data_IF_905966291686
#
_entry.id   IF_905966291686
#
_cell.length_a   1.000
_cell.length_b   1.000
_cell.length_c   1.000
_cell.angle_alpha   90.00
_cell.angle_beta   90.00
_cell.angle_gamma   90.00
#
_symmetry.space_group_name_H-M   'P 1'
#
loop_
_entity.id
_entity.type
_entity.pdbx_description
1 polymer ?
#
# COMPACT_ATOMS: atom_id res chain seq x y z
N UNK A 1 -21.16 -57.93 -12.15
CA UNK A 1 -20.41 -56.70 -10.88
C UNK A 1 -21.73 -55.64 -10.96
N UNK A 2 -22.24 -55.33 -9.60
CA UNK A 2 -22.73 -54.30 -9.52
C UNK A 2 -21.69 -52.86 -9.59
N UNK A 3 -22.18 -52.23 -10.44
CA UNK A 3 -21.73 -51.05 -10.98
C UNK A 3 -22.04 -49.91 -9.25
N UNK A 4 -20.87 -49.81 -8.29
CA UNK A 4 -21.33 -48.99 -7.22
C UNK A 4 -21.34 -47.66 -7.72
N UNK A 5 -22.44 -47.12 -7.26
CA UNK A 5 -22.21 -45.54 -7.90
C UNK A 5 -21.69 -44.78 -6.96
N UNK A 6 -20.67 -44.11 -7.49
CA UNK A 6 -20.15 -42.84 -6.34
C UNK A 6 -20.98 -42.12 -5.85
N UNK A 7 -20.89 -41.92 -4.89
CA UNK A 7 -21.75 -40.21 -4.18
C UNK A 7 -21.32 -39.07 -4.68
N UNK A 8 -21.54 -38.34 -4.18
CA UNK A 8 -20.84 -36.81 -4.41
C UNK A 8 -19.93 -36.76 -3.39
N UNK A 9 -18.94 -35.96 -4.23
CA UNK A 9 -17.51 -35.48 -3.15
C UNK A 9 -17.72 -34.04 -3.15
N UNK A 10 -17.46 -34.29 -1.31
CA UNK A 10 -17.93 -33.12 -0.42
C UNK A 10 -16.31 -32.19 -0.71
N UNK A 11 -14.82 -32.95 -1.01
CA UNK A 11 -13.60 -32.63 -0.95
C UNK A 11 -12.48 -33.12 -0.26
N UNK A 12 -11.78 -32.52 -0.44
CA UNK A 12 -10.41 -33.39 0.23
C UNK A 12 -10.56 -33.59 1.82
N UNK A 13 -10.37 -34.91 2.57
CA UNK A 13 -9.99 -34.71 3.98
C UNK A 13 -8.75 -35.75 3.85
N UNK A 14 -7.95 -35.17 4.03
CA UNK A 14 -6.71 -35.76 4.53
C UNK A 14 -6.15 -36.17 6.22
N UNK A 15 -6.73 -35.81 6.83
CA UNK A 15 -6.52 -35.48 8.40
C UNK A 15 -7.37 -37.02 8.73
N UNK A 16 -8.55 -37.29 8.60
CA UNK A 16 -9.37 -38.73 9.52
C UNK A 16 -8.91 -39.54 8.72
N UNK A 17 -9.47 -40.51 9.48
CA UNK A 17 -9.02 -42.05 9.29
C UNK A 17 -10.03 -42.63 7.33
N UNK A 18 -9.62 -43.44 7.58
CA UNK A 18 -10.20 -43.65 5.36
C UNK A 18 -11.36 -44.14 5.93
N UNK A 19 -11.66 -44.94 7.06
CA UNK A 19 -13.70 -45.81 7.57
C UNK A 19 -14.36 -44.67 7.56
N UNK A 20 -14.06 -42.99 7.62
CA UNK A 20 -14.80 -41.61 7.96
C UNK A 20 -14.86 -41.10 6.44
N UNK A 21 -14.17 -41.47 5.70
CA UNK A 21 -14.69 -40.84 4.39
C UNK A 21 -15.83 -41.34 3.64
N UNK A 22 -16.52 -42.03 3.84
CA UNK A 22 -17.83 -42.61 3.21
C UNK A 22 -18.86 -42.27 4.24
N UNK A 23 -19.90 -41.28 4.03
CA UNK A 23 -20.63 -41.21 4.68
C UNK A 23 -21.92 -41.60 3.96
N UNK A 24 -22.08 -42.72 4.82
CA UNK A 24 -23.46 -43.50 4.43
C UNK A 24 -24.63 -42.78 4.88
N UNK A 25 -26.01 -43.64 4.73
CA UNK A 25 -27.19 -43.16 5.33
C UNK A 25 -28.58 -42.56 3.90
N UNK A 26 -29.22 -41.43 4.64
CA UNK A 26 -30.19 -40.71 3.68
C UNK A 26 -29.41 -39.88 2.65
N UNK A 27 -27.88 -39.18 2.91
CA UNK A 27 -27.52 -38.36 2.34
C UNK A 27 -25.69 -38.75 2.12
N UNK A 28 -25.96 -40.01 1.19
CA UNK A 28 -24.39 -40.32 1.42
C UNK A 28 -23.53 -39.88 0.46
N UNK A 29 -22.34 -39.56 0.48
CA UNK A 29 -21.41 -38.47 0.48
C UNK A 29 -19.94 -39.51 0.46
N UNK A 30 -18.48 -38.80 -0.06
CA UNK A 30 -17.23 -39.40 0.10
C UNK A 30 -16.62 -38.14 -0.02
N UNK A 31 -15.35 -38.19 0.63
CA UNK A 31 -14.14 -37.59 0.98
C UNK A 31 -12.84 -38.15 0.12
N UNK A 32 -12.20 -37.50 -0.67
CA UNK A 32 -11.11 -37.68 -1.05
C UNK A 32 -9.75 -37.18 -0.31
N UNK A 33 -9.08 -38.27 -0.39
CA UNK A 33 -7.27 -38.25 0.41
C UNK A 33 -6.45 -37.24 -0.15
N UNK A 34 -6.69 -37.32 -1.83
CA UNK A 34 -6.04 -36.18 -2.94
C UNK A 34 -7.01 -36.39 -4.02
N UNK A 35 -6.49 -35.36 -5.11
CA UNK A 35 -7.37 -34.92 -5.94
C UNK A 35 -6.37 -34.38 -7.31
N UNK A 36 -5.90 -35.45 -7.98
CA UNK A 36 -5.03 -35.38 -8.99
C UNK A 36 -5.52 -35.17 -10.47
N UNK A 37 -5.53 -34.15 -11.20
CA UNK A 37 -5.57 -34.41 -12.36
C UNK A 37 -7.37 -34.41 -12.65
N UNK A 38 -7.76 -33.90 -11.81
CA UNK A 38 -9.36 -33.92 -11.56
C UNK A 38 -10.08 -32.81 -11.20
N UNK A 39 -10.97 -32.32 -11.78
CA UNK A 39 -12.17 -30.99 -11.36
C UNK A 39 -13.29 -31.72 -10.49
N UNK A 40 -13.68 -30.82 -9.48
CA UNK A 40 -14.72 -31.20 -8.79
C UNK A 40 -15.84 -30.16 -9.27
N UNK A 41 -17.03 -30.53 -9.05
CA UNK A 41 -18.08 -29.22 -9.84
C UNK A 41 -19.27 -28.85 -8.52
N UNK A 42 -19.71 -28.36 -8.23
CA UNK A 42 -20.56 -27.65 -7.28
C UNK A 42 -21.28 -28.96 -6.65
N UNK A 43 -21.61 -30.19 -7.15
CA UNK A 43 -22.55 -31.27 -7.10
C UNK A 43 -21.80 -32.06 -6.17
N UNK A 44 -20.25 -32.50 -6.45
CA UNK A 44 -19.29 -33.12 -6.11
C UNK A 44 -19.31 -34.19 -7.30
N UNK A 45 -19.50 -34.12 -8.54
CA UNK A 45 -19.52 -34.76 -9.58
C UNK A 45 -17.79 -34.42 -10.31
N UNK A 46 -16.92 -35.37 -10.62
CA UNK A 46 -15.89 -35.67 -10.54
C UNK A 46 -15.76 -35.58 -11.96
N UNK A 47 -15.04 -34.74 -12.88
CA UNK A 47 -14.67 -34.27 -14.34
C UNK A 47 -12.66 -34.48 -14.40
N UNK A 48 -12.53 -35.40 -15.59
CA UNK A 48 -10.90 -35.18 -15.73
C UNK A 48 -10.41 -33.53 -16.09
N UNK A 49 -9.34 -33.03 -15.45
CA UNK A 49 -9.40 -31.88 -15.62
C UNK A 49 -9.00 -31.80 -17.05
N UNK A 50 -9.60 -30.59 -17.56
CA UNK A 50 -9.40 -30.03 -19.33
C UNK A 50 -8.01 -29.79 -19.62
N UNK A 51 -7.57 -30.11 -20.48
CA UNK A 51 -6.05 -29.37 -21.45
C UNK A 51 -6.30 -27.99 -21.16
N UNK A 52 -4.70 -27.71 -21.11
CA UNK A 52 -4.72 -26.21 -20.60
C UNK A 52 -4.54 -25.43 -22.51
N UNK A 53 -4.61 -24.52 -22.43
CA UNK A 53 -4.41 -24.16 -23.44
C UNK A 53 -3.44 -22.17 -23.60
N UNK A 54 -2.66 -22.39 -24.50
CA UNK A 54 -2.10 -21.13 -23.89
C UNK A 54 -1.97 -19.81 -24.50
N UNK A 55 -2.33 -18.82 -24.71
CA UNK A 55 -3.18 -17.66 -24.78
C UNK A 55 -2.31 -16.97 -25.40
N UNK A 56 -1.14 -16.73 -25.17
CA UNK A 56 0.44 -15.59 -24.90
C UNK A 56 1.85 -16.09 -24.71
N UNK A 57 2.33 -16.03 -25.61
CA UNK A 57 4.12 -16.34 -25.59
C UNK A 57 4.81 -15.56 -24.72
N UNK A 58 4.16 -14.18 -24.22
CA UNK A 58 4.71 -12.87 -23.32
C UNK A 58 4.06 -13.60 -21.71
N UNK A 59 5.50 -13.27 -20.96
CA UNK A 59 5.08 -13.65 -19.17
C UNK A 59 5.26 -12.63 -18.51
N UNK A 60 4.08 -12.18 -18.99
CA UNK A 60 2.69 -11.05 -17.61
C UNK A 60 2.84 -11.68 -16.63
N UNK A 61 2.84 -11.07 -15.31
CA UNK A 61 3.14 -10.98 -14.46
C UNK A 61 1.91 -9.97 -13.45
N UNK A 62 1.83 -10.08 -12.25
CA UNK A 62 0.91 -9.33 -11.40
C UNK A 62 -0.54 -9.07 -11.98
N UNK A 63 -0.91 -9.45 -12.82
CA UNK A 63 -2.25 -9.16 -13.68
C UNK A 63 -3.29 -8.88 -12.74
N UNK A 64 -4.14 -7.52 -13.07
CA UNK A 64 -5.15 -7.27 -12.12
C UNK A 64 -6.22 -6.31 -12.54
N UNK A 65 -7.11 -6.40 -12.78
CA UNK A 65 -8.08 -6.25 -13.52
C UNK A 65 -8.98 -4.88 -12.26
N UNK A 66 -8.86 -3.45 -12.84
CA UNK A 66 -9.78 -2.69 -11.82
C UNK A 66 -11.06 -2.90 -11.78
N UNK A 67 -12.02 -2.73 -10.65
CA UNK A 67 -12.90 -2.54 -10.42
C UNK A 67 -13.67 -1.54 -11.05
N UNK A 68 -12.86 -0.66 -11.70
CA UNK A 68 -13.63 0.68 -11.76
C UNK A 68 -14.08 0.89 -12.86
N UNK A 69 -12.81 0.51 -13.98
CA UNK A 69 -13.00 0.92 -15.76
C UNK A 69 -12.93 -0.18 -16.16
N UNK A 70 -12.29 -1.79 -15.82
CA UNK A 70 -12.56 -3.05 -16.27
C UNK A 70 -11.06 -3.28 -17.00
N UNK A 71 -10.40 -1.85 -17.00
CA UNK A 71 -8.67 -2.25 -17.62
C UNK A 71 -8.02 -2.93 -16.55
N UNK A 72 -6.97 -3.90 -17.38
CA UNK A 72 -6.12 -4.98 -16.90
C UNK A 72 -5.00 -4.08 -17.27
N UNK A 73 -3.89 -4.64 -15.82
CA UNK A 73 -2.40 -3.96 -15.31
C UNK A 73 -2.18 -5.58 -15.93
N UNK A 74 -1.14 -5.61 -15.53
CA UNK A 74 0.33 -6.43 -15.69
C UNK A 74 1.36 -6.11 -15.37
N UNK A 75 2.60 -6.60 -15.07
CA UNK A 75 3.86 -6.27 -15.48
C UNK A 75 4.53 -7.29 -16.62
N UNK A 76 5.38 -7.02 -17.33
CA UNK A 76 6.21 -7.48 -18.32
C UNK A 76 7.32 -7.20 -17.90
N UNK A 77 8.28 -7.98 -18.08
CA UNK A 77 9.87 -7.94 -18.10
C UNK A 77 10.05 -6.30 -16.62
N UNK A 78 10.38 -5.31 -17.16
CA UNK A 78 10.52 -4.30 -16.12
C UNK A 78 9.78 -3.35 -16.61
N UNK A 79 8.50 -3.70 -17.24
CA UNK A 79 7.39 -2.38 -17.51
C UNK A 79 6.28 -2.83 -16.85
N UNK A 80 5.23 -1.40 -16.47
CA UNK A 80 4.25 -1.70 -16.37
C UNK A 80 3.52 -1.59 -17.11
N UNK A 81 2.23 -2.57 -17.60
CA UNK A 81 1.76 -2.32 -18.90
C UNK A 81 -0.17 -2.50 -18.56
N UNK A 82 -0.92 -1.81 -19.64
CA UNK A 82 -1.85 -1.99 -19.76
C UNK A 82 -2.27 -3.03 -20.83
N UNK A 83 -2.74 -4.16 -20.75
CA UNK A 83 -3.39 -4.99 -21.26
C UNK A 83 -4.40 -5.32 -22.05
N UNK A 84 -4.84 -5.53 -23.18
CA UNK A 84 -5.86 -5.87 -24.14
C UNK A 84 -5.84 -7.20 -24.14
N UNK A 85 -7.54 -7.57 -22.86
CA UNK A 85 -7.28 -8.72 -22.85
C UNK A 85 -8.12 -9.70 -24.02
N UNK A 86 -8.74 -9.41 -25.07
CA UNK A 86 -9.54 -9.63 -26.40
C UNK A 86 -7.82 -10.30 -27.07
N UNK A 87 -6.92 -9.79 -27.06
CA UNK A 87 -5.98 -10.37 -28.46
C UNK A 87 -4.40 -10.01 -27.21
N UNK A 88 -3.95 -9.94 -26.22
CA UNK A 88 -3.19 -10.24 -25.69
C UNK A 88 -2.16 -9.43 -25.90
N UNK A 89 -2.32 -8.17 -26.93
CA UNK A 89 -1.31 -7.13 -26.56
C UNK A 89 -1.43 -6.02 -25.62
N UNK A 90 -0.48 -5.01 -25.52
CA UNK A 90 -0.33 -4.12 -24.31
C UNK A 90 0.44 -2.89 -24.41
N UNK A 91 -0.02 -1.73 -23.93
CA UNK A 91 0.39 -0.84 -23.83
C UNK A 91 1.37 -0.61 -22.71
N UNK A 92 2.31 -0.06 -22.74
CA UNK A 92 3.81 0.23 -22.00
C UNK A 92 3.23 1.52 -21.30
N UNK A 93 3.03 1.26 -19.57
CA UNK A 93 2.82 2.91 -19.07
C UNK A 93 4.04 3.47 -18.16
N UNK A 94 4.22 2.67 -17.40
CA UNK A 94 5.86 2.96 -16.92
C UNK A 94 6.87 2.09 -17.21
N UNK A 95 8.66 2.14 -17.24
CA UNK A 95 9.51 1.63 -18.18
C UNK A 95 10.31 1.56 -16.48
N UNK A 96 11.54 0.75 -16.77
CA UNK A 96 12.63 0.77 -15.41
C UNK A 96 11.87 0.13 -14.18
N UNK A 97 10.79 -0.47 -14.17
CA UNK A 97 9.78 -0.48 -12.75
C UNK A 97 10.74 -2.02 -11.86
N UNK A 98 10.44 -2.34 -11.03
CA UNK A 98 10.89 -3.25 -10.11
C UNK A 98 9.62 -4.25 -10.02
N UNK A 99 9.64 -5.66 -11.35
CA UNK A 99 8.01 -6.01 -11.12
C UNK A 99 8.13 -7.14 -10.44
N UNK A 100 8.93 -7.27 -9.25
CA UNK A 100 8.61 -8.31 -8.29
C UNK A 100 6.91 -8.47 -7.25
N UNK A 101 7.13 -7.24 -6.81
CA UNK A 101 5.83 -6.75 -5.86
C UNK A 101 5.15 -5.43 -6.42
N UNK A 102 4.18 -5.76 -6.94
CA UNK A 102 3.65 -4.57 -7.81
C UNK A 102 2.02 -4.85 -6.67
N UNK A 103 1.51 -3.72 -5.87
CA UNK A 103 0.04 -3.63 -5.43
C UNK A 103 -0.94 -2.83 -6.09
N UNK A 104 -2.05 -3.22 -6.41
CA UNK A 104 -2.89 -1.96 -6.66
C UNK A 104 -3.99 -2.21 -5.54
N UNK A 105 -4.92 -0.89 -5.91
CA UNK A 105 -6.09 -0.26 -5.32
C UNK A 105 -6.89 0.66 -5.95
N UNK A 106 -7.72 1.51 -5.22
CA UNK A 106 -8.70 2.29 -6.14
C UNK A 106 -8.94 3.18 -4.96
N UNK A 107 -8.30 4.61 -5.46
CA UNK A 107 -8.64 5.75 -4.69
C UNK A 107 -9.06 6.67 -5.31
N UNK A 108 -10.66 7.57 -5.03
CA UNK A 108 -11.07 8.19 -5.79
C UNK A 108 -11.48 8.62 -7.07
N UNK A 109 -11.70 7.09 -7.98
CA UNK A 109 -11.67 7.33 -8.95
C UNK A 109 -10.30 6.95 -9.72
N UNK A 110 -9.49 6.75 -8.99
CA UNK A 110 -8.32 6.50 -9.37
C UNK A 110 -7.22 5.27 -8.97
N UNK A 111 -6.05 4.83 -9.88
CA UNK A 111 -6.24 3.41 -9.47
C UNK A 111 -4.52 3.99 -9.02
N UNK A 112 -4.22 3.49 -7.93
CA UNK A 112 -3.18 3.50 -6.81
C UNK A 112 -2.34 2.47 -7.64
N UNK A 113 -1.16 1.95 -7.91
CA UNK A 113 -0.45 1.81 -7.83
C UNK A 113 1.20 1.73 -7.14
N UNK A 114 1.45 0.53 -6.12
CA UNK A 114 2.81 0.81 -5.31
C UNK A 114 3.15 -0.19 -6.18
N UNK A 115 4.49 0.21 -6.50
CA UNK A 115 6.06 -0.80 -6.39
C UNK A 115 6.94 -0.95 -5.59
N UNK A 116 8.15 -1.82 -5.44
CA UNK A 116 8.91 -1.63 -4.09
C UNK A 116 9.71 -0.19 -3.64
N UNK A 117 9.61 0.41 -4.63
CA UNK A 117 10.33 2.01 -4.28
C UNK A 117 9.30 2.81 -4.55
N UNK A 118 8.21 3.05 -5.09
CA UNK A 118 7.26 4.31 -5.65
C UNK A 118 5.96 4.35 -5.55
N UNK A 119 5.40 4.73 -5.36
CA UNK A 119 3.89 5.20 -5.54
C UNK A 119 3.02 5.69 -6.30
N UNK A 120 2.93 5.34 -7.28
CA UNK A 120 1.85 6.11 -8.60
C UNK A 120 0.27 6.08 -8.73
N UNK A 121 -0.22 6.78 -9.48
CA UNK A 121 -1.34 7.01 -9.32
C UNK A 121 -1.59 7.10 -11.03
N UNK A 122 -2.54 6.03 -11.24
CA UNK A 122 -3.37 6.11 -12.97
C UNK A 122 -4.68 7.03 -12.82
N UNK A 123 -4.85 8.32 -13.84
CA UNK A 123 -6.30 8.44 -14.11
C UNK A 123 -7.09 8.24 -14.87
N UNK A 124 -6.52 7.23 -15.50
CA UNK A 124 -7.61 7.03 -16.99
C UNK A 124 -6.86 7.12 -18.24
N UNK A 125 -5.58 8.52 -18.12
CA UNK A 125 -5.06 8.95 -19.53
C UNK A 125 -3.37 8.26 -18.94
N UNK A 126 -2.69 8.70 -17.85
CA UNK A 126 -1.63 9.07 -17.81
C UNK A 126 -1.31 8.27 -16.28
N UNK A 127 0.11 8.09 -15.59
CA UNK A 127 0.37 7.41 -14.46
C UNK A 127 1.72 8.45 -13.99
N UNK A 128 1.29 9.15 -12.98
CA UNK A 128 1.79 10.01 -12.11
C UNK A 128 2.49 9.87 -11.03
N UNK A 129 3.48 10.08 -10.29
CA UNK A 129 4.03 10.12 -8.77
C UNK A 129 3.00 10.39 -7.67
N UNK A 130 2.63 9.14 -6.83
CA UNK A 130 1.63 10.49 -5.86
C UNK A 130 2.56 10.77 -4.75
N UNK A 131 3.81 10.96 -4.72
CA UNK A 131 4.27 11.48 -3.63
C UNK A 131 5.53 12.48 -4.16
N UNK A 132 5.60 13.22 -3.34
CA UNK A 132 6.85 14.66 -3.81
C UNK A 132 8.00 14.58 -2.66
N UNK A 133 8.87 14.06 -2.72
CA UNK A 133 10.31 14.15 -2.08
C UNK A 133 10.32 15.33 -1.04
N UNK A 134 10.79 15.45 0.03
CA UNK A 134 11.32 16.84 0.77
C UNK A 134 12.71 17.29 -0.24
N UNK A 135 12.38 18.76 -0.43
CA UNK A 135 13.64 19.42 -1.17
C UNK A 135 15.02 19.30 -0.10
N UNK A 136 15.80 19.17 -0.72
CA UNK A 136 17.00 19.34 -0.13
C UNK A 136 17.23 20.67 0.61
N UNK A 137 18.24 20.60 1.86
CA UNK A 137 18.19 22.06 2.42
C UNK A 137 19.00 22.84 1.34
N UNK A 138 18.90 24.59 1.52
CA UNK A 138 19.18 25.47 0.63
C UNK A 138 21.10 25.74 1.28
N UNK A 139 21.53 26.42 0.24
CA UNK A 139 22.67 27.29 1.10
C UNK A 139 21.99 28.41 0.94
N UNK A 140 22.37 28.94 2.43
CA UNK A 140 22.33 30.34 2.43
C UNK A 140 23.40 31.29 2.64
N UNK A 141 23.52 32.48 2.05
CA UNK A 141 24.11 33.61 2.07
C UNK A 141 23.28 34.66 2.95
N UNK A 142 24.51 35.01 4.10
CA UNK A 142 23.90 36.57 4.63
C UNK A 142 24.43 37.47 3.88
N UNK A 143 23.65 38.63 3.82
CA UNK A 143 24.39 40.14 3.04
C UNK A 143 23.98 40.85 3.61
N UNK A 144 24.85 42.17 3.77
CA UNK A 144 25.01 43.08 4.71
C UNK A 144 24.05 44.31 3.85
N UNK A 145 23.79 44.22 2.79
CA UNK A 145 22.82 45.02 1.99
C UNK A 145 22.02 44.29 1.17
N UNK A 146 20.99 45.11 0.54
CA UNK A 146 20.26 44.38 -0.47
C UNK A 146 18.67 44.02 0.23
N UNK A 147 18.66 44.58 1.38
CA UNK A 147 17.36 44.54 2.45
C UNK A 147 17.00 45.54 3.06
N UNK A 148 15.91 45.08 3.99
CA UNK A 148 15.24 45.60 5.67
C UNK A 148 15.71 44.52 6.49
N UNK A 149 16.59 43.32 6.26
CA UNK A 149 16.61 42.27 7.76
C UNK A 149 17.27 43.22 8.47
N UNK A 150 17.47 42.83 9.64
CA UNK A 150 17.61 42.98 10.89
C UNK A 150 18.84 42.21 11.32
N UNK A 151 19.93 42.53 12.03
CA UNK A 151 21.27 41.44 12.63
C UNK A 151 20.32 40.76 13.51
N UNK A 152 20.42 39.15 13.64
CA UNK A 152 20.09 38.08 14.41
C UNK A 152 19.73 36.92 13.66
N UNK A 153 19.43 36.18 13.86
CA UNK A 153 18.94 34.68 13.46
C UNK A 153 17.87 34.67 12.76
N UNK A 154 17.62 34.20 11.58
CA UNK A 154 16.34 33.35 10.69
C UNK A 154 16.90 31.71 10.20
N UNK A 155 15.42 31.80 10.48
CA UNK A 155 15.47 30.14 10.04
C UNK A 155 14.47 29.94 8.77
N UNK A 156 15.16 29.52 7.30
CA UNK A 156 14.77 28.97 6.25
C UNK A 156 14.36 27.40 6.19
N UNK A 157 13.24 27.37 5.35
CA UNK A 157 13.03 25.97 4.88
C UNK A 157 12.52 25.78 3.91
N UNK A 158 12.72 24.60 2.57
CA UNK A 158 12.17 24.93 1.44
C UNK A 158 10.81 23.49 1.52
N UNK A 159 9.81 23.87 0.01
CA UNK A 159 8.71 22.94 0.34
C UNK A 159 8.78 22.58 -1.68
N UNK A 160 8.51 21.56 -1.96
CA UNK A 160 8.57 21.25 -3.26
C UNK A 160 6.93 21.30 -3.85
N UNK A 161 6.17 21.91 -4.89
CA UNK A 161 5.09 21.77 -4.84
C UNK A 161 4.51 20.99 -6.34
N UNK A 162 3.37 20.54 -6.68
CA UNK A 162 2.95 20.23 -7.97
C UNK A 162 1.50 20.06 -8.05
N UNK A 163 1.09 20.56 -8.79
CA UNK A 163 -0.02 20.89 -9.21
C UNK A 163 -1.45 21.22 -7.76
N UNK A 164 -0.60 22.03 -7.09
CA UNK A 164 -1.38 22.10 -5.76
C UNK A 164 -1.07 21.56 -4.31
N UNK A 165 -0.45 20.20 -4.66
CA UNK A 165 -0.17 19.44 -3.60
C UNK A 165 1.47 19.88 -3.39
N UNK A 166 1.53 19.89 -1.96
CA UNK A 166 2.84 20.40 -1.20
C UNK A 166 3.90 19.29 -0.71
N UNK A 167 5.08 19.06 -0.89
CA UNK A 167 5.90 18.18 0.12
C UNK A 167 5.70 18.36 1.71
N UNK A 168 6.31 18.11 2.53
CA UNK A 168 7.65 18.40 3.83
C UNK A 168 8.19 19.30 3.69
N UNK A 169 8.77 19.89 4.24
CA UNK A 169 9.85 20.48 4.52
C UNK A 169 11.33 19.90 4.14
N UNK A 170 12.01 20.81 3.78
CA UNK A 170 13.45 20.45 3.72
C UNK A 170 13.68 20.49 5.54
N UNK A 171 15.14 20.24 6.10
CA UNK A 171 15.74 20.33 7.23
C UNK A 171 15.91 22.03 6.76
N UNK A 172 15.36 22.40 8.40
CA UNK A 172 15.61 23.56 8.91
C UNK A 172 16.55 24.37 8.96
N UNK A 173 17.80 25.24 8.15
CA UNK A 173 18.90 25.77 8.15
C UNK A 173 18.74 27.32 8.95
N UNK A 174 19.46 27.74 9.60
CA UNK A 174 20.01 28.77 10.31
C UNK A 174 20.46 29.67 10.20
N UNK A 175 20.46 30.65 9.62
CA UNK A 175 21.44 31.75 9.12
C UNK A 175 21.54 32.97 10.35
N UNK A 176 22.86 33.57 10.82
CA UNK A 176 23.08 34.37 11.87
C UNK A 176 23.27 35.76 10.54
N UNK A 177 22.63 36.87 10.81
CA UNK A 177 22.74 38.01 9.65
C UNK A 177 23.53 38.71 10.55
N UNK A 178 25.01 39.22 10.33
CA UNK A 178 25.79 40.29 10.79
C UNK A 178 25.74 41.88 10.30
N UNK A 179 24.94 43.01 10.70
CA UNK A 179 25.07 43.82 10.53
C UNK A 179 25.92 44.81 11.40
N UNK A 180 26.92 45.51 10.44
CA UNK A 180 28.06 46.68 11.31
C UNK A 180 27.27 47.66 11.26
N UNK A 181 27.08 48.31 12.33
CA UNK A 181 26.60 49.60 13.42
C UNK A 181 25.41 49.79 14.66
N UNK A 182 25.53 50.81 15.14
CA UNK A 182 25.35 50.87 15.99
C UNK A 182 23.40 51.15 16.04
N UNK A 183 22.90 50.46 16.86
CA UNK A 183 21.40 50.36 16.64
C UNK A 183 20.80 49.24 15.62
N UNK A 184 19.27 49.37 16.10
CA UNK A 184 19.09 48.61 14.84
C UNK A 184 19.03 48.76 13.72
N UNK A 185 19.85 48.75 12.98
CA UNK A 185 19.89 48.91 11.49
C UNK A 185 19.40 48.02 10.87
N UNK A 186 18.50 48.27 9.67
CA UNK A 186 17.92 47.29 8.74
C UNK A 186 18.51 47.56 7.39
N UNK A 187 19.68 46.76 6.92
CA UNK A 187 20.31 46.77 5.91
C UNK A 187 20.14 45.60 5.11
N UNK A 188 20.20 44.13 6.26
CA UNK A 188 20.92 42.95 5.40
C UNK A 188 19.74 42.05 4.59
N UNK A 189 20.36 41.15 3.65
CA UNK A 189 18.91 40.62 3.08
C UNK A 189 19.76 39.08 3.06
N UNK A 190 18.72 37.82 2.63
CA UNK A 190 19.87 36.07 2.97
C UNK A 190 19.31 36.36 1.60
N UNK A 191 20.35 35.80 0.50
CA UNK A 191 21.00 34.95 -0.43
C UNK A 191 20.77 33.95 -0.21
N UNK A 192 19.03 33.04 -1.03
CA UNK A 192 19.17 31.28 -0.86
C UNK A 192 19.75 31.04 -2.50
N UNK A 193 20.22 30.27 -2.04
CA UNK A 193 20.61 29.31 -3.50
C UNK A 193 19.70 27.86 -3.09
N UNK A 194 19.09 27.76 -4.30
CA UNK A 194 17.98 26.78 -4.46
C UNK A 194 18.68 25.17 -4.62
N UNK A 195 18.16 24.00 -4.29
CA UNK A 195 18.68 22.80 -5.10
C UNK A 195 18.12 22.46 -5.99
N UNK A 196 19.32 21.74 -6.63
CA UNK A 196 18.65 21.14 -8.10
C UNK A 196 17.61 19.89 -7.57
N UNK A 197 16.50 20.13 -8.20
CA UNK A 197 15.23 18.74 -8.17
C UNK A 197 15.29 17.99 -9.71
N UNK A 198 15.47 16.67 -9.61
CA UNK A 198 15.86 15.96 -10.67
C UNK A 198 14.00 15.30 -11.18
N UNK A 199 13.27 15.47 -10.39
CA UNK A 199 11.75 15.37 -10.27
C UNK A 199 11.44 16.48 -11.34
N UNK A 200 11.22 16.17 -12.50
CA UNK A 200 10.57 16.83 -13.88
C UNK A 200 8.96 17.27 -13.72
N UNK A 201 8.40 16.33 -12.78
CA UNK A 201 6.99 16.54 -12.29
C UNK A 201 6.88 17.63 -11.24
N UNK A 202 7.82 18.36 -10.80
CA UNK A 202 7.86 19.22 -9.49
C UNK A 202 7.44 20.96 -10.70
N UNK A 203 6.51 21.32 -10.37
CA UNK A 203 6.50 22.89 -11.07
C UNK A 203 6.96 24.28 -10.10
N UNK A 204 7.20 24.12 -8.88
CA UNK A 204 7.46 24.74 -8.30
C UNK A 204 8.11 24.57 -6.65
N UNK A 205 8.79 25.62 -6.27
CA UNK A 205 9.51 25.87 -4.59
C UNK A 205 8.77 26.44 -4.26
N UNK A 206 8.74 26.23 -2.81
CA UNK A 206 8.24 27.17 -2.26
C UNK A 206 9.06 27.73 -0.84
N UNK A 207 9.26 29.01 -0.78
CA UNK A 207 10.45 29.33 0.72
C UNK A 207 9.66 30.03 1.58
N UNK A 208 10.01 29.44 2.47
CA UNK A 208 9.43 29.93 4.19
C UNK A 208 10.54 30.10 4.96
N UNK A 209 10.27 31.22 5.95
CA UNK A 209 11.15 32.21 6.63
C UNK A 209 10.80 32.43 8.05
N UNK A 210 11.39 32.51 9.32
CA UNK A 210 11.06 33.28 10.59
C UNK A 210 11.47 34.33 10.04
N UNK A 211 10.75 35.16 11.45
CA UNK A 211 10.38 36.87 11.76
C UNK A 211 12.24 36.38 12.13
N UNK A 212 13.23 37.78 12.57
CA UNK A 212 14.05 37.69 13.43
C UNK A 212 13.92 37.52 14.39
N UNK A 213 15.13 36.36 14.89
CA UNK A 213 15.00 35.48 16.37
C UNK A 213 14.05 34.73 16.94
N UNK A 214 13.17 34.60 15.35
CA UNK A 214 11.98 33.85 15.69
C UNK A 214 12.21 32.02 15.05
N UNK A 215 11.65 30.77 15.64
CA UNK A 215 11.47 29.83 15.16
C UNK A 215 10.04 29.38 14.13
N UNK A 216 9.03 30.24 14.14
CA UNK A 216 7.65 29.89 13.19
C UNK A 216 8.12 29.83 11.71
N UNK A 217 8.15 28.69 10.75
CA UNK A 217 8.13 29.03 9.32
C UNK A 217 7.08 29.78 8.65
N UNK A 218 6.83 30.49 8.04
CA UNK A 218 6.20 31.86 7.18
C UNK A 218 6.28 31.48 5.87
N UNK A 219 5.22 31.58 4.81
CA UNK A 219 5.70 31.28 3.70
C UNK A 219 6.14 32.95 2.99
N UNK A 220 7.24 32.34 2.79
CA UNK A 220 7.83 34.18 1.76
C UNK A 220 7.52 34.12 0.44
N UNK A 221 7.37 33.23 -0.37
CA UNK A 221 7.02 33.08 -1.37
C UNK A 221 7.41 31.72 -2.65
N UNK A 222 6.23 31.69 -3.56
CA UNK A 222 6.42 30.63 -4.34
C UNK A 222 6.81 30.81 -5.92
N UNK A 223 8.13 30.49 -6.18
CA UNK A 223 8.99 30.54 -7.17
C UNK A 223 9.46 29.30 -8.45
N UNK A 224 8.95 29.02 -9.51
CA UNK A 224 9.19 28.50 -10.36
C UNK A 224 10.11 27.39 -10.06
N UNK A 225 10.33 26.01 -10.16
CA UNK A 225 11.20 25.20 -9.81
C UNK A 225 12.74 25.60 -10.30
N UNK A 226 12.95 26.06 -11.82
CA UNK A 226 13.61 26.49 -12.16
C UNK A 226 14.95 27.53 -11.78
N UNK A 227 14.47 28.21 -10.55
CA UNK A 227 14.60 29.41 -10.16
C UNK A 227 15.72 28.67 -9.19
N UNK A 228 17.10 28.98 -9.69
CA UNK A 228 18.10 29.02 -9.26
C UNK A 228 18.60 29.33 -7.84
N UNK A 229 18.35 30.63 -7.45
CA UNK A 229 18.43 31.96 -6.15
C UNK A 229 17.39 32.98 -6.35
N UNK A 230 16.91 32.80 -5.12
CA UNK A 230 16.27 33.99 -4.60
C UNK A 230 17.00 34.93 -3.01
N UNK A 231 16.92 36.12 -2.84
CA UNK A 231 16.57 37.03 -2.06
C UNK A 231 15.60 37.30 -1.26
N UNK A 232 15.50 36.98 -0.09
CA UNK A 232 14.80 37.58 0.87
C UNK A 232 15.16 38.92 1.56
N UNK A 233 14.56 39.80 1.49
CA UNK A 233 15.38 41.43 1.54
C UNK A 233 14.22 41.74 2.74
N UNK A 234 12.90 41.09 2.95
CA UNK A 234 12.06 41.61 4.00
C UNK A 234 11.37 40.25 4.58
N UNK A 235 10.78 40.41 5.72
CA UNK A 235 9.93 39.44 7.10
C UNK A 235 9.18 40.07 7.51
N UNK A 236 8.47 41.54 6.88
CA UNK A 236 7.28 42.43 7.55
C UNK A 236 6.01 41.63 6.43
N UNK A 237 6.34 40.56 5.07
CA UNK A 237 5.13 40.69 4.64
C UNK A 237 4.77 38.74 4.57
N UNK A 238 5.11 37.97 5.61
CA UNK A 238 5.11 36.49 5.45
C UNK A 238 3.67 36.14 5.72
N UNK A 239 3.30 35.42 4.61
CA UNK A 239 2.36 34.42 4.86
C UNK A 239 2.18 33.75 5.54
N UNK A 240 1.10 32.77 5.53
CA UNK A 240 0.89 31.37 6.29
C UNK A 240 1.80 30.62 6.83
N UNK A 241 2.59 29.91 7.93
CA UNK A 241 2.66 28.50 7.96
C UNK A 241 2.36 27.40 7.28
N UNK A 242 3.14 26.31 6.88
CA UNK A 242 2.69 25.13 6.66
C UNK A 242 2.23 24.21 7.63
N UNK A 243 1.41 23.14 7.17
CA UNK A 243 1.15 22.67 8.39
C UNK A 243 1.83 21.37 7.90
N UNK A 244 2.56 20.83 6.76
CA UNK A 244 3.10 20.09 6.68
C UNK A 244 4.49 19.77 7.36
N UNK A 245 4.82 20.42 8.53
CA UNK A 245 5.79 20.21 9.21
C UNK A 245 6.50 18.81 9.72
N UNK A 246 7.41 18.75 9.59
CA UNK A 246 8.16 17.10 9.74
C UNK A 246 7.43 15.69 9.05
N UNK A 247 7.15 16.37 8.16
CA UNK A 247 6.38 15.27 7.20
C UNK A 247 7.32 14.47 6.45
N UNK A 248 7.42 13.39 5.61
CA UNK A 248 8.03 13.07 4.01
C UNK A 248 7.17 12.40 3.56
N UNK A 249 7.34 12.05 2.40
CA UNK A 249 6.56 11.21 1.33
C UNK A 249 6.31 10.02 1.60
N UNK A 250 5.52 9.61 1.41
CA UNK A 250 4.85 8.38 2.04
C UNK A 250 5.16 7.56 1.17
N UNK A 251 5.80 6.15 1.78
CA UNK A 251 7.08 5.53 1.35
C UNK A 251 6.23 4.36 0.66
N UNK A 252 6.44 3.83 0.02
CA UNK A 252 6.09 2.56 -0.74
C UNK A 252 6.43 1.18 -0.01
N UNK A 253 5.96 0.26 -0.97
CA UNK A 253 6.23 -1.05 0.20
C UNK A 253 5.36 -2.57 -0.42
N UNK A 254 5.38 -3.18 -0.30
CA UNK A 254 5.40 -4.40 -0.46
C UNK A 254 3.86 -4.63 -0.52
N UNK A 255 3.39 -4.58 0.24
CA UNK A 255 1.77 -4.29 0.17
C UNK A 255 1.35 -3.13 0.16
N UNK A 256 0.10 -2.49 -0.11
CA UNK A 256 -0.35 -1.08 -0.33
C UNK A 256 -2.22 -1.33 -0.01
N UNK A 257 -2.64 -0.74 0.73
CA UNK A 257 -3.92 -1.17 0.83
C UNK A 257 -4.78 0.32 1.30
N UNK A 258 -5.77 0.68 0.84
CA UNK A 258 -6.94 1.84 1.29
C UNK A 258 -7.48 1.55 2.29
N UNK A 259 -7.22 2.54 3.30
CA UNK A 259 -8.05 2.02 4.91
C UNK A 259 -8.27 3.56 5.54
N UNK A 260 -9.89 3.28 5.83
CA UNK A 260 -10.08 4.88 6.91
C UNK A 260 -9.85 6.36 6.45
N UNK A 261 -10.01 6.43 5.27
CA UNK A 261 -8.98 8.15 4.84
C UNK A 261 -7.35 7.93 4.51
N UNK A 262 -6.67 6.85 4.73
CA UNK A 262 -5.47 6.76 4.85
C UNK A 262 -5.35 5.66 3.64
N UNK A 263 -4.02 5.80 3.41
CA UNK A 263 -3.04 5.05 2.44
C UNK A 263 -1.81 3.95 3.48
N UNK A 264 -2.17 2.77 3.32
CA UNK A 264 -1.46 1.84 4.03
C UNK A 264 -0.06 1.04 3.27
N UNK A 265 0.90 1.40 4.07
CA UNK A 265 2.16 0.49 2.84
C UNK A 265 2.29 -0.39 4.13
N UNK A 266 3.21 -1.57 3.60
CA UNK A 266 4.10 -2.49 4.34
C UNK A 266 4.84 -3.02 3.96
N UNK A 267 6.28 -2.73 4.37
CA UNK A 267 7.17 -3.53 4.00
C UNK A 267 8.16 -3.95 5.00
N UNK A 268 9.03 -5.20 4.80
CA UNK A 268 9.60 -6.05 6.44
C UNK A 268 8.65 -6.02 7.36
N UNK A 269 9.09 -5.48 8.35
CA UNK A 269 8.15 -5.75 9.35
C UNK A 269 7.38 -4.29 10.20
N UNK A 270 7.40 -3.66 8.59
CA UNK A 270 7.06 -1.77 9.26
C UNK A 270 5.69 -1.88 8.45
N UNK A 271 4.58 -1.76 9.24
CA UNK A 271 3.47 -1.04 8.38
C UNK A 271 3.82 0.74 8.84
N UNK A 272 3.20 1.06 8.04
CA UNK A 272 2.72 2.50 7.56
C UNK A 272 1.74 3.10 7.52
N UNK A 273 1.53 4.22 7.60
CA UNK A 273 0.35 5.01 7.34
C UNK A 273 0.31 6.47 6.73
N UNK A 274 0.04 6.56 5.74
CA UNK A 274 -0.33 8.11 5.37
C UNK A 274 -0.97 8.90 6.63
N UNK A 275 -0.67 10.62 6.32
CA UNK A 275 -1.80 11.14 6.66
C UNK A 275 -3.29 11.03 6.24
N UNK A 276 -3.97 11.77 7.06
CA UNK A 276 -5.49 11.29 7.07
C UNK A 276 -5.86 12.15 5.42
N UNK A 277 -6.52 11.84 4.68
CA UNK A 277 -6.90 12.55 3.33
C UNK A 277 -5.37 12.98 2.64
N UNK A 278 -3.83 12.65 3.11
CA UNK A 278 -3.15 13.37 2.80
C UNK A 278 -2.15 11.83 2.12
N UNK A 279 -2.56 11.41 1.26
CA UNK A 279 -2.09 10.10 1.24
C UNK A 279 -0.51 9.91 0.75
N UNK A 280 -0.13 11.20 -0.01
CA UNK A 280 1.24 11.39 -0.25
C UNK A 280 2.35 11.79 0.86
N UNK A 281 1.80 11.79 1.86
CA UNK A 281 2.83 12.07 3.09
C UNK A 281 2.62 11.53 4.18
N UNK A 282 3.27 11.09 5.02
CA UNK A 282 3.37 11.00 7.04
C UNK A 282 4.30 11.37 6.90
N UNK A 283 4.07 11.04 8.46
CA UNK A 283 4.90 11.30 9.73
C UNK A 283 5.67 10.13 10.05
N UNK A 284 7.19 10.35 9.85
CA UNK A 284 7.87 9.30 9.93
C UNK A 284 8.10 8.89 11.30
N UNK A 285 7.99 9.64 12.63
CA UNK A 285 8.35 9.34 13.67
C UNK A 285 7.41 8.85 14.52
N UNK A 286 5.92 9.12 13.96
CA UNK A 286 4.71 8.76 14.52
C UNK A 286 3.67 7.98 13.88
N UNK A 287 3.35 7.74 12.35
CA UNK A 287 2.88 6.80 11.38
C UNK A 287 2.88 5.76 10.92
N UNK A 288 4.00 4.92 12.30
CA UNK A 288 4.22 3.63 11.64
C UNK A 288 4.00 2.40 13.38
N UNK A 289 4.05 1.26 12.90
CA UNK A 289 3.74 0.16 14.00
C UNK A 289 4.53 -0.52 13.38
N UNK A 290 5.81 -1.19 14.09
CA UNK A 290 6.77 -2.17 14.14
C UNK A 290 5.94 -2.93 14.68
N UNK A 291 6.01 -4.21 13.89
CA UNK A 291 5.50 -5.76 13.88
C UNK A 291 7.00 -6.90 14.61
N UNK A 292 6.65 -7.66 15.19
CA UNK A 292 7.69 -8.46 15.76
C UNK A 292 8.38 -9.53 14.52
N UNK A 293 7.93 -9.76 13.27
CA UNK A 293 7.93 -10.85 12.53
C UNK A 293 7.63 -9.75 11.18
N UNK A 294 8.51 -10.55 10.36
CA UNK A 294 8.26 -10.01 8.45
C UNK A 294 6.61 -10.35 8.13
N UNK A 295 6.04 -9.00 7.56
CA UNK A 295 4.96 -8.59 6.99
C UNK A 295 4.44 -10.38 5.85
N UNK A 296 3.83 -10.59 5.76
CA UNK A 296 3.22 -11.96 4.69
C UNK A 296 1.46 -11.36 4.03
N UNK A 297 1.18 -10.37 4.39
CA UNK A 297 -0.10 -9.64 4.17
C UNK A 297 -0.28 -8.65 4.92
N UNK A 298 -1.38 -8.22 4.23
CA UNK A 298 -2.20 -6.51 4.68
C UNK A 298 -3.77 -6.54 4.36
N UNK A 299 -4.64 -7.04 5.33
CA UNK A 299 -5.95 -6.77 4.41
C UNK A 299 -6.41 -6.05 5.50
N UNK A 300 -7.03 -4.76 5.52
CA UNK A 300 -8.42 -3.90 6.35
C UNK A 300 -9.17 -4.45 6.22
N UNK A 301 -10.36 -4.62 7.93
CA UNK A 301 -11.72 -4.99 7.99
C UNK A 301 -12.42 -3.27 8.09
N UNK A 302 -13.02 -3.80 8.73
CA UNK A 302 -14.45 -2.44 9.21
C UNK A 302 -13.79 -2.10 10.62
N UNK A 303 -13.54 -3.66 11.63
CA UNK A 303 -12.38 -2.87 13.14
C UNK A 303 -11.07 -2.94 12.92
N UNK A 304 -11.06 -3.23 12.28
CA UNK A 304 -9.03 -2.97 12.26
C UNK A 304 -8.53 -3.54 11.23
N UNK A 305 -7.28 -3.97 11.35
CA UNK A 305 -6.49 -4.41 9.72
C UNK A 305 -5.48 -5.75 10.21
N UNK A 306 -5.86 -6.95 9.77
CA UNK A 306 -5.80 -8.59 9.60
C UNK A 306 -4.31 -8.15 9.02
N UNK A 307 -3.43 -8.70 9.80
CA UNK A 307 -1.43 -8.67 9.48
C UNK A 307 -1.18 -9.85 9.24
N UNK A 308 -0.89 -10.90 8.93
CA UNK A 308 -0.31 -11.85 8.46
C UNK A 308 1.50 -11.80 8.82
N UNK A 309 1.80 -12.96 9.50
CA UNK A 309 3.28 -12.45 9.48
C UNK A 309 3.98 -13.95 9.42
N UNK A 310 5.69 -14.12 9.23
CA UNK A 310 5.93 -15.83 8.58
C UNK A 310 5.46 -16.59 9.22
N UNK A 311 4.68 -16.50 11.11
CA UNK A 311 4.96 -17.63 12.30
C UNK A 311 3.58 -17.48 12.47
N UNK A 312 2.72 -16.27 12.70
CA UNK A 312 1.90 -16.33 13.22
C UNK A 312 0.25 -15.07 12.35
N UNK A 313 -0.89 -14.76 13.02
CA UNK A 313 -1.15 -13.78 12.11
C UNK A 313 -1.78 -12.81 13.56
N UNK A 314 -1.82 -11.30 13.20
CA UNK A 314 -2.37 -10.64 14.46
C UNK A 314 -3.15 -9.92 13.56
N UNK A 315 -4.21 -9.31 14.41
CA UNK A 315 -5.27 -8.34 14.09
C UNK A 315 -4.84 -7.05 15.61
N UNK A 316 -4.51 -5.90 14.42
CA UNK A 316 -4.47 -4.50 14.85
C UNK A 316 -5.84 -4.00 15.13
N UNK A 317 -6.63 -3.85 16.26
CA UNK A 317 -7.97 -3.82 16.42
C UNK A 317 -7.91 -2.12 16.99
N UNK A 318 -9.01 -1.85 16.27
CA UNK A 318 -9.02 0.28 16.18
C UNK A 318 -9.16 0.80 14.62
N UNK A 319 -9.53 2.24 14.97
CA UNK A 319 -10.08 2.74 13.48
C UNK A 319 -8.92 4.00 13.22
N UNK A 320 -8.35 4.14 14.61
CA UNK A 320 -7.43 5.00 14.61
C UNK A 320 -5.64 4.59 14.74
N UNK A 321 -4.99 4.87 13.44
CA UNK A 321 -3.53 3.83 13.95
C UNK A 321 -2.88 4.29 15.58
N UNK A 322 -3.39 5.57 16.25
CA UNK A 322 -2.89 5.72 17.42
C UNK A 322 -3.25 5.15 18.63
N UNK A 323 -4.73 4.52 18.60
CA UNK A 323 -5.09 4.14 19.52
C UNK A 323 -5.21 2.29 19.32
N UNK A 324 -4.58 1.93 18.40
CA UNK A 324 -4.50 0.27 17.65
C UNK A 324 -4.33 -0.50 18.50
N UNK A 325 -5.04 -1.81 19.11
CA UNK A 325 -4.23 -2.63 19.91
C UNK A 325 -3.81 -3.33 19.43
N UNK A 326 -2.44 -4.07 20.01
CA UNK A 326 -2.34 -5.14 19.29
C UNK A 326 -2.67 -6.85 19.86
N UNK A 327 -3.52 -7.98 18.59
CA UNK A 327 -3.89 -8.90 18.99
C UNK A 327 -3.44 -9.88 18.75
N UNK A 328 -2.33 -10.71 18.87
CA UNK A 328 -1.49 -11.79 18.68
C UNK A 328 -3.07 -12.72 18.21
N UNK A 329 -3.07 -13.76 17.54
CA UNK A 329 -4.44 -14.62 17.33
C UNK A 329 -3.55 -16.10 16.94
N UNK A 330 -4.28 -17.09 17.48
CA UNK A 330 -3.40 -18.26 17.70
C UNK A 330 -4.37 -18.75 16.28
N UNK A 331 -3.59 -18.72 15.11
CA UNK A 331 -3.68 -19.47 13.80
C UNK A 331 -2.60 -19.95 13.52
N UNK A 332 -2.55 -20.66 12.73
CA UNK A 332 -1.34 -21.69 11.75
C UNK A 332 -0.93 -20.22 11.00
N UNK A 333 0.60 -20.88 10.39
CA UNK A 333 1.38 -19.41 9.78
C UNK A 333 0.62 -19.26 8.57
N UNK A 334 0.12 -18.16 7.64
CA UNK A 334 -0.36 -17.86 6.70
C UNK A 334 0.70 -18.19 5.06
N UNK A 335 0.34 -18.74 4.46
CA UNK A 335 1.19 -18.96 3.31
C UNK A 335 1.17 -17.50 3.00
N UNK A 336 2.58 -17.00 2.38
CA UNK A 336 2.58 -15.34 1.96
C UNK A 336 1.66 -14.74 0.69
N UNK A 337 1.35 -14.10 0.69
CA UNK A 337 0.55 -13.58 -0.41
C UNK A 337 -0.65 -14.59 -0.93
N UNK A 338 -1.25 -15.32 -0.02
CA UNK A 338 -2.28 -16.31 -0.56
C UNK A 338 -3.61 -15.31 0.05
N UNK A 339 -3.54 -14.25 0.86
CA UNK A 339 -4.37 -13.15 1.06
C UNK A 339 -5.30 -12.81 0.23
N UNK A 340 -6.86 -12.68 0.50
CA UNK A 340 -7.75 -11.84 -0.76
C UNK A 340 -8.60 -11.61 0.13
N UNK A 341 -9.32 -10.07 0.41
CA UNK A 341 -10.23 -9.75 0.48
C UNK A 341 -11.64 -10.59 -0.01
N UNK A 342 -12.58 -10.75 0.74
CA UNK A 342 -13.89 -11.60 0.39
C UNK A 342 -15.01 -10.71 1.47
N UNK A 343 -15.76 -10.66 -0.34
CA UNK A 343 -17.21 -9.71 0.95
C UNK A 343 -18.04 -10.71 1.31
N UNK A 344 -18.51 -10.24 2.33
CA UNK A 344 -20.16 -10.48 3.06
C UNK A 344 -21.01 -11.65 2.35
N UNK A 345 -21.24 -11.26 0.71
CA UNK A 345 -21.77 -12.06 -0.20
C UNK A 345 -21.50 -13.53 -0.37
N UNK A 346 -19.92 -13.52 -0.55
CA UNK A 346 -19.65 -14.80 -0.60
C UNK A 346 -19.63 -15.74 0.60
N UNK A 347 -19.36 -15.39 1.41
CA UNK A 347 -19.45 -16.10 2.82
C UNK A 347 -20.20 -16.37 3.74
N UNK A 348 -21.32 -15.20 3.40
CA UNK A 348 -22.73 -15.64 4.14
C UNK A 348 -22.70 -14.01 5.07
N UNK A 349 -23.78 -13.72 5.72
CA UNK A 349 -24.02 -12.40 6.72
C UNK A 349 -23.06 -13.25 8.49
N UNK A 350 -24.08 -14.19 8.57
CA UNK A 350 -23.48 -14.87 9.77
C UNK A 350 -21.94 -15.01 9.73
N UNK A 351 -21.03 -15.56 8.94
CA UNK A 351 -19.66 -15.49 8.99
C UNK A 351 -19.12 -14.66 8.78
N UNK A 352 -19.12 -13.40 8.09
CA UNK A 352 -18.45 -12.13 8.07
C UNK A 352 -19.07 -11.00 9.06
N UNK A 353 -20.12 -11.24 10.15
CA UNK A 353 -20.87 -11.21 11.46
C UNK A 353 -21.33 -9.78 10.72
N UNK A 354 -22.02 -9.52 9.77
CA UNK A 354 -22.39 -8.05 9.49
C UNK A 354 -21.53 -7.08 9.09
N UNK A 355 -20.08 -7.35 9.10
CA UNK A 355 -19.14 -6.38 8.02
C UNK A 355 -19.30 -6.87 6.70
N UNK A 356 -18.45 -5.29 6.24
CA UNK A 356 -18.23 -5.64 4.27
C UNK A 356 -17.41 -6.28 3.91
N UNK A 357 -16.51 -6.47 4.93
CA UNK A 357 -15.00 -7.02 4.55
C UNK A 357 -14.61 -7.72 5.20
N UNK A 358 -14.34 -9.27 4.83
CA UNK A 358 -13.47 -9.93 5.80
C UNK A 358 -12.04 -10.56 4.87
N UNK A 359 -11.29 -10.88 5.78
CA UNK A 359 -9.84 -11.52 5.29
C UNK A 359 -10.19 -12.74 4.99
N UNK A 360 -9.89 -13.27 3.80
CA UNK A 360 -9.01 -14.94 3.51
C UNK A 360 -7.83 -15.07 3.38
N UNK A 361 -7.26 -15.96 4.21
CA UNK A 361 -5.50 -16.56 3.64
C UNK A 361 -5.57 -18.11 3.49
N UNK A 362 -4.90 -18.63 3.08
CA UNK A 362 -3.97 -20.05 3.09
C UNK A 362 -3.24 -20.50 4.15
N UNK A 363 -3.67 -21.00 4.65
CA UNK A 363 -2.70 -21.58 5.95
C UNK A 363 -2.24 -23.47 5.83
N UNK A 364 -1.58 -23.60 6.73
CA UNK A 364 -1.48 -25.48 6.66
C UNK A 364 -2.49 -26.42 6.61
N UNK A 365 -3.61 -25.67 7.56
CA UNK A 365 -5.17 -26.47 7.51
C UNK A 365 -6.12 -26.31 6.73
N UNK A 366 -5.87 -25.30 5.90
CA UNK A 366 -6.76 -24.90 4.61
C UNK A 366 -7.24 -23.37 4.66
N UNK A 367 -7.65 -22.88 4.26
CA UNK A 367 -8.41 -21.60 3.96
C UNK A 367 -9.13 -21.22 5.55
N UNK A 368 -8.78 -20.42 6.02
CA UNK A 368 -8.44 -19.54 7.26
C UNK A 368 -9.59 -18.17 7.00
N UNK A 369 -10.39 -17.60 7.56
CA UNK A 369 -11.36 -16.80 7.93
C UNK A 369 -10.86 -15.48 8.83
N UNK A 370 -10.43 -14.45 8.72
CA UNK A 370 -10.26 -12.95 9.78
C UNK A 370 -11.79 -12.22 9.53
N UNK A 371 -12.34 -12.16 10.44
CA UNK A 371 -13.79 -11.31 11.09
C UNK A 371 -13.70 -9.88 10.36
N UNK A 372 -14.90 -9.03 10.34
CA UNK A 372 -14.77 -7.93 10.75
C UNK A 372 -14.10 -7.10 11.87
N UNK A 373 -14.23 -8.14 13.15
CA UNK A 373 -14.09 -7.72 14.53
C UNK A 373 -13.16 -8.67 15.27
N UNK A 374 -12.33 -9.21 14.31
CA UNK A 374 -10.71 -9.73 14.45
C UNK A 374 -11.08 -10.96 15.26
N UNK A 375 -11.97 -11.85 15.07
CA UNK A 375 -12.46 -13.26 15.20
C UNK A 375 -11.71 -14.19 14.37
N UNK A 376 -11.01 -15.67 14.42
CA UNK A 376 -10.86 -16.38 13.26
C UNK A 376 -11.92 -17.68 13.12
N UNK A 377 -12.06 -18.22 11.87
CA UNK A 377 -12.41 -18.92 11.81
C UNK A 377 -11.46 -19.65 10.80
N UNK A 378 -11.48 -21.02 11.26
CA UNK A 378 -10.82 -22.36 10.49
C UNK A 378 -11.61 -23.16 9.64
N UNK A 379 -11.75 -23.10 8.23
CA UNK A 379 -13.01 -23.43 7.48
C UNK A 379 -12.19 -25.20 7.26
N UNK A 380 -11.51 -25.43 7.21
CA UNK A 380 -10.92 -27.33 6.81
C UNK A 380 -10.01 -27.53 8.39
N UNK A 381 -10.23 -27.02 9.51
CA UNK A 381 -9.19 -27.36 10.51
C UNK A 381 -9.50 -28.69 10.97
N UNK A 382 -10.89 -30.07 10.39
CA UNK A 382 -10.47 -30.77 10.97
C UNK A 382 -10.49 -32.05 9.52
N UNK A 383 -10.16 -31.23 8.58
CA UNK A 383 -10.54 -32.07 6.96
C UNK A 383 -8.71 -31.76 6.70
N UNK A 384 -8.28 -30.65 6.42
CA UNK A 384 -6.98 -30.59 6.05
C UNK A 384 -5.31 -30.35 6.95
N UNK A 385 -4.93 -30.60 6.16
CA UNK A 385 -3.66 -30.75 6.97
C UNK A 385 -2.48 -30.56 5.99
N UNK A 386 -1.15 -30.28 6.12
CA UNK A 386 -0.14 -30.28 5.55
C UNK A 386 0.23 -29.39 3.92
N UNK A 387 -0.46 -28.60 4.08
CA UNK A 387 -0.49 -27.22 3.17
C UNK A 387 0.98 -26.53 3.60
N UNK A 388 1.52 -26.48 2.14
CA UNK A 388 2.95 -25.66 2.90
C UNK A 388 3.39 -24.95 1.30
N UNK A 389 3.88 -23.87 1.38
CA UNK A 389 4.64 -23.11 0.01
C UNK A 389 5.26 -21.83 0.34
N UNK A 390 6.42 -21.86 -0.14
CA UNK A 390 7.08 -20.56 -0.22
C UNK A 390 5.91 -19.08 -0.57
N UNK A 391 5.00 -19.29 -1.59
CA UNK A 391 4.23 -17.85 -1.91
C UNK A 391 2.91 -18.92 -2.10
N UNK A 392 1.60 -18.05 -2.39
CA UNK A 392 0.20 -18.30 -2.94
C UNK A 392 0.21 -16.81 -3.59
N UNK A 393 -1.06 -17.49 -4.83
CA UNK A 393 -1.76 -16.19 -4.99
C UNK A 393 -3.55 -17.12 -5.42
N UNK A 394 -3.65 -15.64 -4.58
CA UNK A 394 -5.54 -16.36 -4.81
C UNK A 394 -6.42 -15.73 -5.12
N UNK A 395 -7.27 -15.98 -6.53
CA UNK A 395 -8.38 -15.44 -7.24
C UNK A 395 -9.84 -16.23 -6.90
N UNK A 396 -10.67 -15.32 -7.02
CA UNK A 396 -12.55 -15.40 -6.48
C UNK A 396 -12.13 -15.47 -8.10
N UNK A 397 -13.45 -17.01 -8.61
CA UNK A 397 -14.23 -16.96 -9.81
C UNK A 397 -15.33 -17.52 -9.14
N UNK A 398 -16.38 -16.41 -9.40
CA UNK A 398 -17.18 -16.85 -9.12
C UNK A 398 -17.81 -16.70 -7.58
N UNK A 399 -18.60 -18.38 -7.00
CA UNK A 399 -18.48 -18.43 -5.34
C UNK A 399 -17.11 -19.27 -5.33
N UNK A 400 -16.36 -19.75 -5.83
CA UNK A 400 -15.04 -20.74 -6.04
C UNK A 400 -13.65 -19.68 -5.38
N UNK A 401 -13.05 -20.05 -4.91
CA UNK A 401 -11.88 -19.76 -4.39
C UNK A 401 -10.62 -20.62 -4.83
N UNK A 402 -9.66 -19.93 -5.70
CA UNK A 402 -8.46 -20.68 -6.01
C UNK A 402 -7.34 -20.29 -5.32
N UNK A 403 -6.46 -20.99 -4.74
CA UNK A 403 -4.94 -20.21 -4.48
C UNK A 403 -4.61 -21.33 -5.35
N UNK A 404 -3.54 -20.87 -6.19
CA UNK A 404 -2.17 -21.48 -6.89
C UNK A 404 -1.08 -21.35 -5.47
N UNK A 405 -0.25 -22.37 -5.20
CA UNK A 405 1.06 -22.25 -4.45
C UNK A 405 2.37 -22.53 -5.34
N UNK A 406 3.20 -22.06 -4.49
CA UNK A 406 4.38 -22.26 -4.96
C UNK A 406 5.80 -22.38 -4.30
#
# INVERSE_FOLDING_TARGET
MTVKKIPPILGINNVSEDDVLEIGGNSPALYLKDAVNVDLNETGKIYLRKSERQLTDLKYKNIWQSPLHKDVFATLDRQLVKLNTLDWSNEVLLENINPEYICFDVLNNQVLISTLSDIFVFNGFKIEPLTIENPVSPILLSQNEGGILGGGDYVVALSYSRNGKESGFSEHIKTHLKISGNGDVLQGSILIQMPYCLDSTITEVNVYCSTRNGSELRKYGSYPITTTQITIDRVDQLGRSNQFINMSAMPSGKFMKYWQGRLLTADKNILRFSQAMTYHLHDERHDFIMLPQRISFILPVDEGIWIGQVDHVVFLSGIEPSEMIFIKKTAHSPIPFSAIEVDSDLIGGEISQGGRRTALWLSENGYVLGTSTGEIIELHSSKLQGITAKAGRSVRLGRRLITLVS
#
